data_IF_281823167355
#
_entry.id   IF_281823167355
#
_cell.length_a   1.000
_cell.length_b   1.000
_cell.length_c   1.000
_cell.angle_alpha   90.00
_cell.angle_beta   90.00
_cell.angle_gamma   90.00
#
_symmetry.space_group_name_H-M   'P 1'
#
loop_
_entity.id
_entity.type
_entity.pdbx_description
1 polymer ?
#
# COMPACT_ATOMS: atom_id res chain seq x y z
N UNK A 1 -21.41 -21.20 39.43
CA UNK A 1 -21.51 -20.41 38.39
C UNK A 1 -20.46 -20.34 37.51
N UNK A 2 -20.69 -20.56 36.34
CA UNK A 2 -19.16 -20.76 35.54
C UNK A 2 -19.60 -19.22 34.58
N UNK A 3 -18.62 -18.30 34.45
CA UNK A 3 -18.39 -17.10 34.41
C UNK A 3 -17.94 -17.31 32.41
N UNK A 4 -18.27 -17.23 31.40
CA UNK A 4 -17.43 -17.03 30.57
C UNK A 4 -16.58 -16.04 30.21
N UNK A 5 -15.53 -15.89 30.20
CA UNK A 5 -14.70 -14.88 30.34
C UNK A 5 -13.88 -14.64 29.27
N UNK A 6 -14.26 -13.02 28.86
CA UNK A 6 -13.70 -12.56 27.44
C UNK A 6 -12.39 -11.53 28.21
N UNK A 7 -11.65 -11.07 26.95
CA UNK A 7 -10.92 -10.04 27.02
C UNK A 7 -11.36 -8.87 26.08
N UNK A 8 -11.46 -7.52 26.45
CA UNK A 8 -11.69 -6.47 25.12
C UNK A 8 -10.57 -5.62 26.14
N UNK A 9 -9.85 -5.59 24.75
CA UNK A 9 -9.12 -4.06 24.83
C UNK A 9 -8.61 -3.45 23.77
N UNK A 10 -7.91 -2.32 23.96
CA UNK A 10 -7.68 -0.90 22.73
C UNK A 10 -6.30 -0.72 23.19
N UNK A 11 -5.91 -0.34 22.11
CA UNK A 11 -4.82 0.45 22.13
C UNK A 11 -4.30 0.85 21.13
N UNK A 12 -3.10 1.99 21.15
CA UNK A 12 -2.64 3.11 19.86
C UNK A 12 -1.67 1.92 19.27
N UNK A 13 -1.98 1.67 18.10
CA UNK A 13 -1.08 0.99 16.66
C UNK A 13 -0.43 2.55 16.07
N UNK A 14 0.86 2.61 15.94
CA UNK A 14 1.97 3.55 15.61
C UNK A 14 1.25 3.99 14.12
N UNK A 15 1.39 3.15 12.99
CA UNK A 15 0.59 3.47 12.07
C UNK A 15 -1.15 3.51 11.70
N UNK A 16 -1.48 2.75 12.30
CA UNK A 16 -3.15 2.22 12.14
C UNK A 16 -3.79 3.09 12.89
N UNK A 17 -3.39 3.53 13.94
CA UNK A 17 -3.81 4.38 15.54
C UNK A 17 -4.71 3.74 16.04
N UNK A 18 -5.96 3.88 16.62
CA UNK A 18 -6.63 3.45 17.66
C UNK A 18 -7.37 1.76 17.00
N UNK A 19 -6.57 0.80 17.44
CA UNK A 19 -6.83 -0.73 17.38
C UNK A 19 -8.18 -1.05 18.53
N UNK A 20 -8.77 -1.90 18.57
CA UNK A 20 -9.90 -2.82 19.43
C UNK A 20 -9.51 -4.11 19.51
N UNK A 21 -9.49 -4.59 20.53
CA UNK A 21 -9.34 -6.43 20.32
C UNK A 21 -10.18 -6.76 21.37
N UNK A 22 -10.94 -8.05 20.58
CA UNK A 22 -12.11 -9.02 21.60
C UNK A 22 -11.07 -10.08 21.33
N UNK A 23 -11.30 -11.25 22.29
CA UNK A 23 -11.14 -12.53 22.38
C UNK A 23 -11.66 -13.40 23.44
N UNK A 24 -11.09 -14.09 23.54
CA UNK A 24 -11.42 -15.20 25.33
C UNK A 24 -10.54 -14.90 25.93
N UNK A 25 -10.84 -15.07 27.42
CA UNK A 25 -10.57 -14.22 28.78
C UNK A 25 -10.26 -15.47 29.53
N UNK A 26 -9.58 -15.49 30.24
CA UNK A 26 -9.02 -16.36 31.38
C UNK A 26 -7.41 -17.12 31.22
N UNK A 27 -7.36 -17.72 32.10
CA UNK A 27 -5.90 -18.20 32.25
C UNK A 27 -4.80 -18.91 30.73
N UNK A 28 -5.94 -19.17 30.08
CA UNK A 28 -5.68 -19.44 28.43
C UNK A 28 -5.62 -18.59 27.61
N UNK A 29 -5.70 -17.44 27.49
CA UNK A 29 -5.75 -16.29 26.80
C UNK A 29 -4.05 -16.51 25.91
N UNK A 30 -3.08 -16.15 26.89
CA UNK A 30 -1.87 -15.60 25.99
C UNK A 30 -1.39 -17.50 25.13
N UNK A 31 -1.97 -18.76 25.75
CA UNK A 31 -2.11 -20.00 25.20
C UNK A 31 -2.67 -19.83 23.71
N UNK A 32 -3.77 -19.64 23.42
CA UNK A 32 -4.63 -20.17 22.73
C UNK A 32 -4.52 -18.45 21.42
N UNK A 33 -4.41 -17.38 22.10
CA UNK A 33 -3.80 -16.27 20.68
C UNK A 33 -5.42 -16.42 20.10
N UNK A 34 -6.31 -16.56 20.78
CA UNK A 34 -8.09 -16.96 19.34
C UNK A 34 -8.39 -15.35 20.00
N UNK A 35 -8.07 -14.25 19.07
CA UNK A 35 -8.23 -12.93 18.75
C UNK A 35 -8.82 -12.13 17.89
N UNK A 36 -9.93 -11.17 17.56
CA UNK A 36 -10.19 -10.60 16.60
C UNK A 36 -9.57 -8.72 17.14
N UNK A 37 -9.29 -8.58 15.58
CA UNK A 37 -8.60 -7.27 15.67
C UNK A 37 -9.61 -6.48 14.66
N UNK A 38 -9.78 -5.02 15.08
CA UNK A 38 -10.01 -4.15 14.07
C UNK A 38 -9.44 -2.73 14.42
N UNK A 39 -9.40 -2.02 13.33
CA UNK A 39 -8.92 -0.82 13.39
C UNK A 39 -10.29 0.25 13.65
N UNK A 40 -10.40 1.36 14.79
CA UNK A 40 -11.59 1.88 15.54
C UNK A 40 -11.48 3.15 14.25
N UNK A 41 -12.55 4.02 14.88
CA UNK A 41 -13.87 2.71 15.59
C UNK A 41 -14.63 1.93 14.44
N UNK A 42 -15.20 1.07 15.51
CA UNK A 42 -16.64 0.11 14.40
C UNK A 42 -17.48 0.62 15.11
N UNK A 43 -18.33 -0.35 14.32
CA UNK A 43 -19.76 -0.26 15.02
C UNK A 43 -20.33 -1.18 15.09
N UNK A 44 -21.55 -1.43 15.79
CA UNK A 44 -22.26 -2.54 16.28
C UNK A 44 -22.40 -3.90 14.99
N UNK A 45 -22.57 -3.42 13.86
CA UNK A 45 -22.74 -4.76 13.22
C UNK A 45 -21.07 -5.48 12.67
N UNK A 46 -20.27 -4.64 12.72
CA UNK A 46 -18.57 -4.75 12.75
C UNK A 46 -18.25 -5.52 14.28
N UNK A 47 -18.59 -4.82 15.46
CA UNK A 47 -18.42 -5.28 16.34
C UNK A 47 -19.18 -6.81 16.60
N UNK A 48 -20.05 -7.21 15.86
CA UNK A 48 -20.98 -8.14 15.95
C UNK A 48 -19.79 -9.77 15.25
N UNK A 49 -19.74 -9.11 14.25
CA UNK A 49 -18.49 -9.85 13.31
C UNK A 49 -17.31 -10.44 13.93
N UNK A 50 -17.00 -9.24 14.60
CA UNK A 50 -15.47 -9.64 15.26
C UNK A 50 -15.75 -11.03 16.11
N UNK A 51 -16.52 -10.60 17.16
CA UNK A 51 -16.92 -11.82 18.18
C UNK A 51 -17.44 -12.93 17.47
N UNK A 52 -18.05 -13.24 16.55
CA UNK A 52 -18.42 -14.36 15.75
C UNK A 52 -16.78 -14.59 14.57
N UNK A 53 -15.80 -14.59 14.68
CA UNK A 53 -14.44 -14.63 14.01
C UNK A 53 -13.79 -15.34 15.15
N UNK A 54 -14.04 -15.62 16.77
CA UNK A 54 -13.49 -16.76 17.62
C UNK A 54 -13.45 -17.87 16.80
N UNK A 55 -11.92 -18.70 16.92
CA UNK A 55 -11.91 -19.74 16.50
C UNK A 55 -12.89 -20.90 17.62
N UNK A 56 -13.29 -20.04 18.73
CA UNK A 56 -13.97 -20.81 19.93
C UNK A 56 -15.18 -20.45 20.21
N UNK A 57 -15.81 -19.83 18.74
CA UNK A 57 -17.54 -19.16 19.04
C UNK A 57 -18.46 -20.44 18.89
N UNK A 58 -18.01 -21.63 19.59
CA UNK A 58 -19.04 -22.86 20.11
C UNK A 58 -19.39 -22.10 21.48
N UNK A 59 -18.03 -21.49 22.23
CA UNK A 59 -18.43 -20.66 23.51
C UNK A 59 -19.60 -19.88 23.66
N UNK A 60 -19.61 -18.84 22.45
CA UNK A 60 -20.92 -18.32 22.47
C UNK A 60 -22.03 -18.89 22.59
N UNK A 61 -22.36 -19.81 21.87
CA UNK A 61 -23.80 -20.88 22.40
C UNK A 61 -24.06 -21.68 23.53
N UNK A 62 -24.84 -22.09 23.50
CA UNK A 62 -25.21 -22.86 24.80
C UNK A 62 -23.77 -23.86 25.38
N UNK A 63 -23.27 -24.09 26.39
CA UNK A 63 -22.05 -24.92 26.58
C UNK A 63 -22.12 -25.49 27.75
N UNK A 64 -21.98 -26.95 28.00
CA UNK A 64 -22.01 -27.27 29.63
C UNK A 64 -22.91 -26.67 30.46
N UNK A 65 -24.40 -26.99 30.04
CA UNK A 65 -25.49 -26.11 30.85
C UNK A 65 -25.75 -24.85 31.17
N UNK A 66 -24.87 -23.87 30.61
CA UNK A 66 -24.73 -22.68 30.20
C UNK A 66 -25.73 -22.07 29.16
N UNK A 67 -26.64 -21.16 29.56
CA UNK A 67 -27.34 -20.48 28.04
C UNK A 67 -26.15 -20.11 27.04
N UNK A 68 -26.78 -19.66 26.29
CA UNK A 68 -26.22 -18.62 25.26
C UNK A 68 -25.28 -17.12 25.50
N UNK A 69 -24.69 -17.02 25.34
CA UNK A 69 -24.14 -15.25 25.76
C UNK A 69 -24.93 -14.66 24.87
N UNK A 70 -25.29 -13.07 25.50
CA UNK A 70 -25.45 -12.47 24.63
C UNK A 70 -24.63 -11.24 23.62
N UNK A 71 -24.84 -12.00 22.58
CA UNK A 71 -23.96 -11.91 21.60
C UNK A 71 -23.64 -10.37 21.12
N UNK A 72 -25.04 -9.32 21.42
CA UNK A 72 -25.40 -8.09 21.01
C UNK A 72 -24.77 -7.55 21.79
N UNK A 73 -24.76 -7.97 23.33
CA UNK A 73 -24.41 -7.05 24.69
C UNK A 73 -22.99 -6.52 24.76
N UNK A 74 -21.93 -7.89 24.23
CA UNK A 74 -20.50 -8.45 23.93
C UNK A 74 -20.40 -6.86 22.75
N UNK A 75 -21.09 -6.98 21.14
CA UNK A 75 -20.96 -6.01 20.56
C UNK A 75 -20.97 -4.80 20.85
N UNK A 76 -22.15 -4.39 21.83
CA UNK A 76 -21.88 -3.01 22.08
C UNK A 76 -20.94 -2.71 22.86
N UNK A 77 -20.70 -3.62 24.11
CA UNK A 77 -19.19 -3.08 24.67
C UNK A 77 -17.97 -3.03 23.74
N UNK A 78 -17.69 -3.54 23.07
CA UNK A 78 -17.08 -3.64 22.04
C UNK A 78 -17.09 -2.15 20.98
N UNK A 79 -17.83 -2.28 20.52
CA UNK A 79 -18.38 -0.52 19.62
C UNK A 79 -17.75 0.39 20.80
N UNK A 80 -18.72 0.62 22.09
CA UNK A 80 -18.33 1.37 22.87
C UNK A 80 -17.27 1.61 22.96
N UNK A 81 -16.21 0.70 23.55
CA UNK A 81 -14.53 1.48 23.66
C UNK A 81 -14.28 1.26 22.58
N UNK A 82 -14.50 0.89 21.48
CA UNK A 82 -13.72 1.71 20.31
C UNK A 82 -14.10 2.75 19.45
N UNK A 83 -15.29 3.69 19.93
CA UNK A 83 -15.66 4.82 20.28
C UNK A 83 -15.04 5.50 20.69
N UNK A 84 -14.96 5.08 22.22
CA UNK A 84 -13.96 5.96 23.51
C UNK A 84 -12.73 5.80 23.01
N UNK A 85 -12.01 5.14 22.92
CA UNK A 85 -10.79 5.30 22.17
C UNK A 85 -10.11 6.06 20.96
N UNK A 86 -11.08 6.11 20.03
CA UNK A 86 -11.28 6.95 18.78
C UNK A 86 -11.30 8.20 19.18
N UNK A 87 -12.26 8.91 20.31
CA UNK A 87 -12.61 10.45 20.72
C UNK A 87 -11.49 10.98 21.61
N UNK A 88 -10.59 9.82 22.39
CA UNK A 88 -9.86 10.47 23.37
C UNK A 88 -8.13 9.86 22.96
N UNK A 89 -7.74 10.67 22.20
CA UNK A 89 -6.17 10.68 21.83
C UNK A 89 -5.20 10.33 22.94
N UNK A 90 -6.14 10.69 24.45
CA UNK A 90 -4.77 10.84 25.46
C UNK A 90 -5.33 9.41 26.24
N UNK A 91 -6.13 8.51 25.76
CA UNK A 91 -6.01 7.04 26.05
C UNK A 91 -5.21 6.38 25.32
N UNK A 92 -4.07 5.78 25.44
CA UNK A 92 -2.74 4.95 24.71
C UNK A 92 -2.80 3.23 25.11
N UNK A 93 -3.54 2.85 25.78
CA UNK A 93 -4.08 1.52 26.54
C UNK A 93 -5.26 1.29 27.16
N UNK A 94 -6.28 0.70 27.18
CA UNK A 94 -7.43 -0.09 27.80
C UNK A 94 -7.28 -1.87 27.62
N UNK A 95 -7.18 -2.39 28.75
CA UNK A 95 -7.42 -4.20 28.91
C UNK A 95 -8.61 -3.77 30.21
N UNK A 96 -9.68 -4.48 29.65
CA UNK A 96 -10.59 -5.16 30.67
C UNK A 96 -10.79 -6.63 30.01
N UNK A 97 -10.11 -6.99 31.46
CA UNK A 97 -9.81 -8.93 31.67
C UNK A 97 -10.03 -8.94 32.83
N UNK A 98 -10.84 -9.81 33.12
CA UNK A 98 -12.20 -10.49 32.92
C UNK A 98 -13.02 -9.63 32.59
N UNK A 99 -13.64 -9.83 31.07
CA UNK A 99 -14.98 -9.25 30.73
C UNK A 99 -15.67 -10.32 31.06
N UNK A 100 -16.92 -10.39 31.83
CA UNK A 100 -18.01 -11.40 31.59
C UNK A 100 -19.41 -11.12 31.23
N UNK A 101 -19.83 -12.38 30.53
CA UNK A 101 -21.06 -12.11 30.15
C UNK A 101 -21.93 -13.28 31.13
N UNK A 102 -22.71 -12.42 31.91
CA UNK A 102 -24.27 -12.89 32.51
C UNK A 102 -25.02 -13.82 31.59
N UNK A 103 -25.53 -14.77 32.49
CA UNK A 103 -26.93 -15.44 32.29
C UNK A 103 -28.20 -13.92 32.22
N UNK A 104 -28.01 -12.81 32.77
CA UNK A 104 -29.10 -12.19 32.89
C UNK A 104 -28.64 -11.01 31.42
N UNK A 105 -27.73 -11.55 30.61
CA UNK A 105 -27.21 -10.71 29.42
C UNK A 105 -27.10 -10.11 29.85
N UNK A 106 -26.29 -9.24 30.82
CA UNK A 106 -25.57 -8.47 31.12
C UNK A 106 -23.74 -8.92 31.17
N UNK A 107 -23.06 -7.30 30.38
CA UNK A 107 -21.62 -7.66 30.25
C UNK A 107 -20.85 -6.71 31.41
N UNK A 108 -19.99 -7.61 32.15
CA UNK A 108 -19.59 -6.72 33.05
C UNK A 108 -18.11 -7.20 33.17
N UNK A 109 -16.84 -5.46 33.07
CA UNK A 109 -15.61 -5.60 32.96
C UNK A 109 -15.06 -5.77 34.94
N UNK A 110 -14.95 -6.76 34.99
CA UNK A 110 -14.21 -7.05 36.46
C UNK A 110 -13.00 -6.62 37.29
N UNK A 111 -12.17 -6.21 35.75
CA UNK A 111 -10.83 -5.94 36.56
C UNK A 111 -10.96 -4.62 35.40
N UNK A 112 -10.02 -3.29 35.35
CA UNK A 112 -9.83 -2.65 34.24
C UNK A 112 -8.68 -1.42 34.42
N UNK A 113 -7.70 -1.98 32.94
CA UNK A 113 -6.44 -0.83 33.05
C UNK A 113 -6.73 0.08 32.12
N UNK A 114 -6.36 1.31 32.50
CA UNK A 114 -6.32 2.32 31.59
C UNK A 114 -5.47 2.80 31.82
N UNK A 115 -4.56 3.18 30.11
CA UNK A 115 -3.30 3.65 30.58
C UNK A 115 -3.19 4.95 29.28
N UNK A 116 -2.90 6.31 30.58
CA UNK A 116 -3.00 7.43 29.54
C UNK A 116 -1.67 7.82 29.02
N UNK A 117 -1.51 8.19 28.22
CA UNK A 117 -0.37 8.89 27.10
C UNK A 117 -0.76 9.79 26.50
N UNK A 118 0.91 10.61 26.18
CA UNK A 118 0.51 11.28 25.02
C UNK A 118 0.29 11.12 23.42
N UNK A 119 -0.15 11.30 22.95
CA UNK A 119 -1.12 11.04 21.63
C UNK A 119 0.36 11.08 20.81
N UNK A 120 1.19 9.81 20.73
CA UNK A 120 2.03 9.28 19.59
C UNK A 120 2.08 10.21 18.52
N UNK A 121 2.23 11.07 17.53
CA UNK A 121 2.37 11.10 16.06
C UNK A 121 1.91 10.29 15.71
N UNK A 122 1.40 9.29 14.69
CA UNK A 122 1.67 8.76 14.09
C UNK A 122 2.63 9.24 13.00
N UNK A 123 3.50 8.35 12.51
CA UNK A 123 4.63 8.48 11.31
C UNK A 123 4.18 9.69 10.57
N UNK A 124 5.00 10.31 10.12
CA UNK A 124 5.19 11.90 9.90
C UNK A 124 3.96 11.76 8.37
N UNK A 125 2.65 11.98 8.40
CA UNK A 125 1.89 12.07 7.41
C UNK A 125 2.08 12.77 6.47
N UNK A 126 2.86 12.12 4.92
CA UNK A 126 2.60 12.91 4.00
C UNK A 126 1.49 14.18 3.84
N UNK A 127 1.68 15.44 2.58
CA UNK A 127 0.93 16.22 2.79
C UNK A 127 0.22 15.34 1.26
N UNK A 128 -0.93 15.04 1.56
CA UNK A 128 -1.81 14.57 -0.27
C UNK A 128 -1.50 15.56 -0.97
N UNK A 129 -1.16 14.65 -2.34
CA UNK A 129 -1.24 15.35 -4.20
C UNK A 129 -2.09 15.18 -4.38
N UNK A 130 -2.35 16.03 -5.48
CA UNK A 130 -3.92 16.21 -6.58
C UNK A 130 -3.44 14.77 -7.19
N UNK A 131 -4.56 14.24 -7.39
CA UNK A 131 -4.75 12.44 -7.84
C UNK A 131 -4.61 12.91 -9.17
N UNK A 132 -5.29 13.85 -10.15
CA UNK A 132 -5.69 14.47 -11.64
C UNK A 132 -3.94 14.39 -11.97
N UNK A 133 -2.73 15.03 -11.07
CA UNK A 133 -1.65 15.36 -11.25
C UNK A 133 -1.17 13.35 -11.53
N UNK A 134 -1.51 12.62 -10.94
CA UNK A 134 -1.38 11.16 -10.89
C UNK A 134 -1.69 10.52 -12.13
N UNK A 135 -2.86 11.22 -12.42
CA UNK A 135 -3.49 10.53 -13.48
C UNK A 135 -2.50 11.17 -15.40
N UNK A 136 -2.35 12.41 -15.37
CA UNK A 136 -1.76 12.68 -15.97
C UNK A 136 -0.09 12.80 -16.06
N UNK A 137 0.94 11.87 -14.95
CA UNK A 137 1.46 11.47 -14.99
C UNK A 137 1.79 10.32 -16.14
N UNK A 138 0.97 9.10 -16.16
CA UNK A 138 0.75 7.94 -16.63
C UNK A 138 -0.03 8.55 -18.56
N UNK A 139 -0.41 9.55 -18.76
CA UNK A 139 -1.16 9.76 -20.28
C UNK A 139 -0.05 11.27 -20.75
N UNK A 140 1.33 11.23 -20.66
CA UNK A 140 1.93 12.39 -21.15
C UNK A 140 1.62 12.61 -23.02
N UNK A 141 1.54 13.57 -23.43
CA UNK A 141 1.88 13.82 -24.63
C UNK A 141 3.50 14.13 -25.32
N UNK A 142 3.71 14.05 -24.78
CA UNK A 142 5.58 14.67 -24.44
C UNK A 142 6.42 14.59 -23.23
N UNK A 143 7.87 13.76 -23.49
CA UNK A 143 8.19 12.99 -22.24
C UNK A 143 9.85 13.58 -22.52
N UNK A 144 10.49 14.34 -21.80
CA UNK A 144 11.75 14.69 -21.32
C UNK A 144 12.53 13.49 -20.78
N UNK A 145 13.80 13.45 -21.56
CA UNK A 145 14.99 12.40 -20.29
C UNK A 145 15.83 12.99 -19.95
N UNK A 146 15.96 13.67 -18.72
CA UNK A 146 16.42 14.36 -18.88
C UNK A 146 17.99 13.36 -17.75
N UNK A 147 19.50 13.38 -18.44
CA UNK A 147 20.48 12.75 -18.22
C UNK A 147 20.23 11.29 -19.34
N UNK A 148 20.00 11.53 -20.57
CA UNK A 148 19.58 10.59 -21.65
C UNK A 148 21.30 10.76 -21.48
N UNK A 149 21.41 9.11 -22.44
CA UNK A 149 22.55 8.54 -22.24
C UNK A 149 22.56 7.68 -23.94
N UNK A 150 24.20 8.08 -24.65
CA UNK A 150 24.44 6.31 -25.76
C UNK A 150 25.40 5.73 -24.91
N UNK A 151 25.61 5.73 -23.54
CA UNK A 151 26.28 4.72 -23.22
C UNK A 151 25.17 3.64 -22.61
N UNK A 152 25.42 2.60 -23.31
CA UNK A 152 24.89 1.22 -22.83
C UNK A 152 24.73 0.82 -21.26
N UNK A 153 23.89 0.51 -20.58
CA UNK A 153 23.72 0.10 -19.33
C UNK A 153 23.92 1.01 -18.24
N UNK A 154 23.31 2.49 -19.13
CA UNK A 154 22.71 3.37 -18.41
C UNK A 154 21.39 3.77 -18.11
N UNK A 155 21.02 4.60 -16.85
CA UNK A 155 19.53 4.35 -17.24
C UNK A 155 18.92 5.64 -17.80
N UNK A 156 19.61 6.55 -17.90
CA UNK A 156 18.70 7.35 -19.25
C UNK A 156 19.20 6.80 -20.69
N UNK A 157 20.03 5.93 -20.54
CA UNK A 157 19.97 4.87 -22.35
C UNK A 157 19.44 4.06 -22.08
N UNK A 158 18.90 3.40 -21.23
CA UNK A 158 17.65 2.17 -21.14
C UNK A 158 16.37 2.60 -20.61
N UNK A 159 15.76 3.74 -20.17
CA UNK A 159 14.46 4.68 -20.20
C UNK A 159 14.46 4.90 -21.84
N UNK A 160 15.40 5.76 -22.59
CA UNK A 160 15.55 6.13 -23.52
C UNK A 160 15.12 5.47 -24.84
N UNK A 161 15.74 4.38 -25.00
CA UNK A 161 15.83 3.32 -25.99
C UNK A 161 14.62 2.19 -25.56
N UNK A 162 14.15 2.23 -24.06
CA UNK A 162 12.50 1.72 -23.65
C UNK A 162 11.13 2.27 -24.56
N UNK A 163 11.56 3.35 -24.42
CA UNK A 163 10.12 4.28 -24.93
C UNK A 163 10.51 4.27 -26.16
N UNK A 164 11.86 4.23 -27.14
CA UNK A 164 11.30 4.53 -28.57
C UNK A 164 11.11 2.85 -29.08
N UNK A 165 11.96 1.87 -28.63
CA UNK A 165 11.20 0.63 -28.93
C UNK A 165 10.01 0.45 -28.49
N UNK A 166 9.30 0.21 -27.48
CA UNK A 166 8.57 0.41 -26.79
C UNK A 166 7.21 0.82 -27.99
N UNK A 167 7.53 1.86 -28.91
CA UNK A 167 6.44 2.50 -30.00
C UNK A 167 5.88 3.70 -29.38
N UNK A 168 6.31 4.81 -27.93
CA UNK A 168 5.79 5.67 -27.66
C UNK A 168 5.73 6.67 -28.58
N UNK A 169 4.33 6.99 -28.69
CA UNK A 169 3.94 7.75 -29.85
C UNK A 169 3.84 9.15 -29.49
N UNK A 170 4.21 9.72 -28.32
CA UNK A 170 4.54 11.20 -28.24
C UNK A 170 5.54 11.66 -28.37
N UNK A 171 6.00 13.26 -28.06
CA UNK A 171 7.56 13.72 -28.27
C UNK A 171 8.53 13.11 -27.50
N UNK A 172 9.29 12.50 -27.82
CA UNK A 172 10.68 12.59 -26.49
C UNK A 172 11.52 13.72 -27.06
N UNK A 173 12.10 13.87 -25.90
CA UNK A 173 13.52 15.27 -25.28
C UNK A 173 14.50 14.92 -24.83
N UNK A 174 15.39 14.13 -25.63
CA UNK A 174 16.71 14.08 -24.47
C UNK A 174 17.17 14.98 -24.24
N UNK A 175 17.50 15.08 -22.87
CA UNK A 175 18.72 16.13 -22.39
C UNK A 175 19.73 15.43 -21.92
N UNK A 176 20.79 15.73 -22.26
CA UNK A 176 22.40 15.42 -22.43
C UNK A 176 23.30 16.81 -22.32
N UNK A 177 24.39 17.00 -21.45
CA UNK A 177 24.70 18.42 -21.99
C UNK A 177 26.33 17.95 -22.90
N UNK A 178 26.17 16.97 -23.18
CA UNK A 178 27.11 16.89 -24.68
C UNK A 178 26.36 17.07 -26.31
N UNK A 179 24.84 17.20 -25.79
CA UNK A 179 24.23 17.67 -27.23
C UNK A 179 24.36 16.28 -28.32
N UNK A 180 23.93 17.27 -29.36
CA UNK A 180 24.43 15.52 -30.75
C UNK A 180 23.19 14.96 -30.76
N UNK A 181 23.60 13.75 -31.10
CA UNK A 181 22.18 12.85 -31.93
C UNK A 181 22.12 11.47 -30.78
N UNK A 182 21.13 11.57 -29.85
CA UNK A 182 20.72 10.23 -29.51
C UNK A 182 19.65 9.19 -29.64
N UNK A 183 19.62 8.47 -29.86
CA UNK A 183 18.81 6.84 -30.72
C UNK A 183 18.03 7.79 -31.89
N UNK A 184 18.86 8.62 -33.00
CA UNK A 184 18.54 9.43 -33.72
C UNK A 184 17.72 10.48 -33.57
N UNK A 185 17.42 10.79 -32.45
CA UNK A 185 16.83 12.09 -31.83
C UNK A 185 17.76 13.31 -31.47
N UNK A 186 17.42 14.40 -31.79
CA UNK A 186 18.39 15.63 -31.51
C UNK A 186 18.22 15.96 -29.78
N UNK A 187 19.47 15.45 -28.81
CA UNK A 187 19.22 15.61 -27.66
C UNK A 187 19.89 17.35 -27.54
N UNK A 188 19.18 17.96 -26.69
CA UNK A 188 19.35 19.64 -25.79
C UNK A 188 20.53 19.19 -24.88
N UNK A 189 20.88 20.19 -25.02
CA UNK A 189 22.08 20.14 -23.72
C UNK A 189 21.57 20.47 -22.16
N UNK A 190 20.63 21.48 -22.16
CA UNK A 190 19.91 21.68 -20.84
C UNK A 190 18.83 21.63 -21.01
N UNK A 191 17.57 21.47 -19.63
CA UNK A 191 16.83 21.32 -19.48
C UNK A 191 16.26 22.89 -20.05
N UNK A 192 16.50 24.24 -19.78
CA UNK A 192 16.51 25.24 -19.88
C UNK A 192 16.21 25.84 -21.96
N UNK A 193 16.79 24.42 -22.39
CA UNK A 193 16.33 24.43 -23.84
C UNK A 193 14.74 23.33 -24.54
N UNK A 194 14.03 23.02 -23.75
CA UNK A 194 13.18 22.17 -23.47
C UNK A 194 12.27 23.06 -24.42
N UNK A 195 10.59 22.72 -25.26
CA UNK A 195 9.95 23.78 -25.82
C UNK A 195 9.09 23.85 -24.74
N UNK A 196 8.30 24.62 -25.26
CA UNK A 196 7.01 25.11 -24.29
C UNK A 196 6.04 23.66 -24.08
N UNK A 197 5.46 23.38 -23.10
CA UNK A 197 4.06 22.26 -22.88
C UNK A 197 4.56 20.83 -22.59
N UNK A 198 6.18 20.60 -22.14
CA UNK A 198 6.48 19.25 -22.49
C UNK A 198 5.80 18.83 -20.76
N UNK A 199 5.02 17.76 -20.76
CA UNK A 199 4.00 17.09 -19.90
C UNK A 199 4.68 16.72 -18.83
N UNK A 200 5.60 15.71 -19.12
CA UNK A 200 6.57 15.00 -17.78
C UNK A 200 7.82 15.07 -18.20
N UNK A 201 8.84 15.02 -16.82
CA UNK A 201 10.15 14.57 -17.40
C UNK A 201 10.28 13.51 -16.35
N UNK A 202 11.52 12.46 -17.35
CA UNK A 202 11.82 11.17 -16.28
C UNK A 202 13.57 11.94 -16.02
N UNK A 203 14.10 11.83 -14.92
CA UNK A 203 15.50 12.65 -14.04
C UNK A 203 15.90 11.76 -13.93
N UNK A 204 17.46 10.94 -14.46
CA UNK A 204 18.19 10.45 -13.77
C UNK A 204 19.55 10.79 -13.58
N UNK A 205 19.90 11.86 -13.79
CA UNK A 205 21.21 12.67 -13.35
C UNK A 205 21.58 12.26 -11.61
N UNK A 206 22.88 12.10 -11.49
CA UNK A 206 23.35 12.32 -10.15
C UNK A 206 22.37 13.44 -8.96
N UNK A 207 22.50 12.45 -8.22
CA UNK A 207 21.61 13.24 -6.59
C UNK A 207 21.40 14.57 -6.67
N UNK A 208 23.27 14.82 -6.81
CA UNK A 208 23.28 17.20 -6.47
C UNK A 208 23.00 17.64 -7.70
N UNK A 209 22.20 16.34 -8.56
CA UNK A 209 21.61 17.58 -9.47
C UNK A 209 20.21 17.29 -10.05
N UNK A 210 20.06 16.50 -9.09
CA UNK A 210 18.29 16.36 -9.46
C UNK A 210 17.47 17.64 -8.52
N UNK A 211 17.83 18.31 -7.51
CA UNK A 211 16.81 19.41 -7.46
C UNK A 211 17.32 21.09 -8.51
N UNK A 212 18.85 20.85 -8.69
CA UNK A 212 18.70 22.01 -10.21
C UNK A 212 17.85 21.60 -11.57
N UNK A 213 17.40 20.19 -11.41
CA UNK A 213 16.98 20.09 -12.85
C UNK A 213 15.37 20.11 -12.39
N UNK A 214 14.99 19.98 -11.56
CA UNK A 214 13.35 20.31 -10.90
C UNK A 214 13.58 21.64 -11.18
N UNK A 215 14.07 22.47 -10.52
CA UNK A 215 13.90 23.84 -10.50
C UNK A 215 13.99 24.65 -12.35
N UNK A 216 15.16 24.12 -12.86
CA UNK A 216 14.89 24.28 -14.88
C UNK A 216 13.16 23.78 -14.80
N UNK A 217 12.99 22.43 -14.97
CA UNK A 217 12.02 21.93 -14.94
C UNK A 217 10.67 23.03 -14.80
N UNK A 218 10.37 23.21 -13.78
CA UNK A 218 9.58 24.27 -13.58
C UNK A 218 9.46 25.51 -14.20
N UNK A 219 11.10 26.06 -14.33
CA UNK A 219 10.86 26.75 -15.01
C UNK A 219 10.46 27.30 -16.33
N UNK A 220 10.62 26.12 -17.35
CA UNK A 220 9.64 25.77 -18.80
C UNK A 220 8.46 25.46 -18.50
N UNK A 221 8.02 24.97 -17.52
CA UNK A 221 6.57 25.03 -17.48
C UNK A 221 6.11 23.20 -16.85
N UNK A 222 7.16 22.59 -16.99
CA UNK A 222 6.81 21.39 -16.62
C UNK A 222 6.28 20.80 -15.07
N UNK A 223 5.59 20.39 -15.05
CA UNK A 223 4.73 20.34 -13.81
C UNK A 223 4.60 18.75 -13.44
N UNK A 224 5.70 17.99 -13.85
CA UNK A 224 5.38 15.90 -13.22
C UNK A 224 6.71 16.00 -13.54
N UNK A 225 7.32 15.13 -12.90
CA UNK A 225 8.30 14.50 -13.24
C UNK A 225 8.71 13.01 -11.96
N UNK A 226 9.44 11.98 -12.95
CA UNK A 226 9.71 10.90 -12.06
C UNK A 226 11.56 10.65 -11.91
N UNK A 227 11.34 10.97 -10.60
CA UNK A 227 13.24 10.66 -10.24
C UNK A 227 13.59 9.68 -9.95
N UNK A 228 14.42 8.86 -10.92
CA UNK A 228 15.03 7.65 -11.21
C UNK A 228 16.25 7.36 -10.17
N UNK A 229 16.79 8.46 -9.81
CA UNK A 229 17.95 8.80 -9.49
C UNK A 229 18.17 8.27 -7.92
N UNK A 230 18.90 7.74 -7.65
CA UNK A 230 19.88 7.29 -5.90
C UNK A 230 20.30 8.29 -5.22
N UNK A 231 20.88 8.05 -4.32
CA UNK A 231 21.35 8.79 -3.63
C UNK A 231 20.57 9.66 -2.38
N UNK A 232 19.69 9.58 -2.30
CA UNK A 232 18.46 10.49 -1.08
C UNK A 232 18.51 9.48 0.20
N UNK A 233 17.18 9.20 1.12
CA UNK A 233 17.43 8.93 2.40
C UNK A 233 17.62 7.12 2.11
N UNK A 234 17.90 6.45 1.35
CA UNK A 234 18.58 5.09 0.98
C UNK A 234 19.94 5.03 1.18
N UNK A 235 20.26 6.06 0.70
CA UNK A 235 21.97 5.69 1.25
C UNK A 235 22.70 6.42 2.38
N UNK A 236 22.04 6.49 3.04
CA UNK A 236 21.83 7.22 4.55
C UNK A 236 22.93 8.79 4.57
N UNK A 237 23.67 8.98 5.72
CA UNK A 237 24.69 10.20 5.96
C UNK A 237 23.26 11.53 5.57
N UNK A 238 23.68 12.71 4.48
CA UNK A 238 22.95 13.62 4.29
C UNK A 238 21.93 13.31 3.28
N UNK A 239 21.09 12.33 2.63
CA UNK A 239 20.42 11.57 1.77
C UNK A 239 19.16 12.05 2.29
N UNK A 240 18.31 11.57 4.02
CA UNK A 240 17.26 12.42 4.11
C UNK A 240 17.31 13.67 3.88
N UNK A 241 17.85 14.76 4.32
CA UNK A 241 18.08 15.63 3.99
C UNK A 241 17.96 16.34 2.35
N UNK A 242 18.36 15.79 1.82
CA UNK A 242 18.42 16.15 0.00
C UNK A 242 17.10 15.65 -0.14
N UNK A 243 16.54 14.42 0.05
CA UNK A 243 15.25 14.19 -0.11
C UNK A 243 14.06 14.84 0.51
N UNK A 244 14.08 15.65 1.78
CA UNK A 244 13.78 16.68 2.24
C UNK A 244 13.11 17.88 1.48
N UNK A 245 14.48 18.57 1.31
CA UNK A 245 14.84 19.54 0.51
C UNK A 245 14.30 19.59 -0.81
N UNK A 246 14.51 18.76 -2.04
CA UNK A 246 13.88 18.31 -2.94
C UNK A 246 12.16 17.98 -2.72
N UNK A 247 11.49 17.67 -2.39
CA UNK A 247 10.18 17.60 -1.74
C UNK A 247 9.67 18.78 -1.58
N UNK A 248 10.54 19.74 -0.46
CA UNK A 248 10.19 21.19 -0.02
C UNK A 248 9.70 21.83 -1.33
N UNK A 249 10.82 21.79 -2.31
CA UNK A 249 11.39 22.72 -3.17
C UNK A 249 10.11 22.57 -4.45
N UNK A 250 10.57 21.25 -4.49
CA UNK A 250 9.24 20.81 -5.68
C UNK A 250 7.62 21.31 -5.25
N UNK A 251 7.29 21.33 -4.32
CA UNK A 251 5.99 21.62 -3.65
C UNK A 251 6.00 23.10 -3.56
N UNK A 252 6.82 23.96 -3.71
CA UNK A 252 6.70 25.46 -3.35
C UNK A 252 6.61 25.88 -5.22
N UNK A 253 7.55 24.89 -6.05
CA UNK A 253 7.48 25.43 -7.35
C UNK A 253 6.16 24.70 -8.20
N UNK A 254 5.35 23.72 -7.29
CA UNK A 254 4.13 23.49 -7.79
C UNK A 254 4.22 21.89 -8.98
N UNK A 255 5.60 21.55 -8.73
CA UNK A 255 5.65 20.18 -9.17
C UNK A 255 4.85 18.72 -8.59
N UNK A 256 4.89 17.88 -8.49
CA UNK A 256 4.21 16.83 -8.50
C UNK A 256 5.78 14.95 -8.85
N UNK A 257 5.95 14.59 -7.84
CA UNK A 257 7.47 13.70 -8.33
C UNK A 257 6.70 12.21 -7.49
N UNK A 258 7.12 11.66 -8.53
CA UNK A 258 7.25 10.05 -8.26
C UNK A 258 8.65 9.59 -7.89
N UNK A 259 9.22 9.07 -7.14
CA UNK A 259 10.13 8.72 -6.36
C UNK A 259 10.51 9.58 -5.26
N UNK A 260 11.95 9.49 -5.33
CA UNK A 260 13.11 9.38 -5.45
C UNK A 260 13.29 7.52 -5.87
N UNK A 261 14.26 7.39 -6.43
CA UNK A 261 15.33 6.33 -6.35
C UNK A 261 13.46 5.17 -6.64
N UNK A 262 13.20 5.60 -8.18
CA UNK A 262 12.54 4.46 -8.47
C UNK A 262 12.87 4.01 -9.70
N UNK A 263 12.21 2.42 -10.14
CA UNK A 263 12.50 1.78 -11.47
C UNK A 263 11.82 2.92 -12.85
N UNK A 264 11.07 3.72 -12.12
CA UNK A 264 9.66 3.97 -12.99
C UNK A 264 8.39 4.04 -13.40
N UNK A 265 8.07 3.94 -14.66
CA UNK A 265 6.53 4.19 -14.87
C UNK A 265 6.48 3.45 -16.10
N UNK A 266 4.92 2.68 -16.13
CA UNK A 266 4.61 2.33 -17.53
C UNK A 266 3.13 2.11 -17.90
N UNK A 267 2.43 2.48 -18.90
CA UNK A 267 1.08 2.11 -19.41
C UNK A 267 0.81 2.21 -20.97
N UNK A 268 1.13 0.61 -20.75
CA UNK A 268 1.02 -0.23 -22.36
C UNK A 268 -0.02 0.86 -23.13
N UNK A 269 -1.17 1.04 -22.24
CA UNK A 269 -2.47 2.17 -23.04
C UNK A 269 -1.47 2.92 -24.13
N UNK A 270 -0.62 3.69 -23.44
CA UNK A 270 0.23 4.95 -24.12
C UNK A 270 1.12 4.46 -24.77
N UNK A 271 1.28 3.42 -24.86
CA UNK A 271 2.85 2.98 -25.16
C UNK A 271 3.94 3.41 -24.40
N UNK A 272 3.89 3.92 -23.13
CA UNK A 272 4.84 4.66 -22.52
C UNK A 272 5.45 3.49 -21.00
N UNK A 273 6.76 3.14 -21.59
CA UNK A 273 7.47 2.20 -21.14
C UNK A 273 8.97 2.66 -20.72
N UNK A 274 8.88 3.42 -19.49
CA UNK A 274 9.85 4.72 -18.79
C UNK A 274 10.38 3.82 -18.02
N UNK A 275 10.81 2.70 -17.73
CA UNK A 275 11.70 1.80 -17.20
C UNK A 275 12.82 1.71 -17.30
N UNK A 276 13.84 1.39 -16.15
CA UNK A 276 15.16 1.08 -16.53
C UNK A 276 15.66 -0.36 -16.84
N UNK A 277 14.17 -1.20 -16.62
CA UNK A 277 14.45 -2.22 -17.61
C UNK A 277 13.57 -2.19 -18.84
N UNK A 278 14.28 -3.41 -19.38
CA UNK A 278 13.28 -3.66 -21.12
C UNK A 278 12.13 -4.70 -20.46
N UNK A 279 11.27 -3.97 -20.08
CA UNK A 279 9.89 -5.02 -19.57
C UNK A 279 8.55 -3.97 -20.55
N UNK A 280 7.81 -5.04 -21.43
CA UNK A 280 6.52 -4.06 -22.03
C UNK A 280 5.43 -5.08 -21.97
N UNK A 281 4.82 -5.31 -20.47
CA UNK A 281 3.76 -6.23 -20.54
C UNK A 281 2.26 -5.29 -21.52
N UNK A 282 1.52 -6.39 -21.79
CA UNK A 282 0.78 -6.19 -22.75
C UNK A 282 -0.40 -5.03 -21.86
N UNK A 283 -1.54 -4.41 -22.72
CA UNK A 283 -2.43 -4.00 -22.08
C UNK A 283 -3.67 -4.43 -21.51
N UNK A 284 -3.83 -4.09 -20.22
CA UNK A 284 -5.33 -4.75 -19.96
C UNK A 284 -5.88 -3.85 -18.72
N UNK A 285 -6.20 -4.20 -17.31
CA UNK A 285 -7.01 -3.51 -16.24
C UNK A 285 -6.35 -3.78 -15.19
N UNK A 286 -5.08 -4.37 -15.13
CA UNK A 286 -4.03 -4.26 -13.79
C UNK A 286 -3.72 -3.29 -13.54
N UNK A 287 -3.89 -2.82 -12.37
CA UNK A 287 -2.63 -1.96 -11.91
C UNK A 287 -1.84 -2.14 -10.95
N UNK A 288 -0.23 -1.96 -10.92
CA UNK A 288 0.82 -3.01 -10.52
C UNK A 288 1.81 -1.38 -9.34
N UNK A 289 1.07 -1.31 -7.86
CA UNK A 289 1.86 -0.37 -7.46
C UNK A 289 2.96 -0.87 -6.62
N UNK A 290 4.44 -0.80 -6.70
CA UNK A 290 5.71 -1.66 -5.91
C UNK A 290 6.29 -0.28 -5.43
N UNK A 291 7.00 -0.27 -4.24
CA UNK A 291 8.07 0.10 -3.09
C UNK A 291 9.14 -0.52 -3.90
N UNK A 292 9.40 -1.89 -4.20
CA UNK A 292 10.70 -2.15 -4.62
C UNK A 292 10.54 -1.87 -6.24
N UNK A 293 11.65 -1.29 -6.52
CA UNK A 293 11.74 -0.86 -8.09
C UNK A 293 12.16 -2.51 -8.68
N UNK A 294 12.88 -3.29 -8.47
CA UNK A 294 13.53 -4.84 -8.87
C UNK A 294 12.24 -5.26 -8.99
N UNK A 295 11.73 -5.84 -7.94
CA UNK A 295 10.31 -6.54 -7.71
C UNK A 295 8.97 -6.37 -8.65
N UNK A 296 9.09 -5.36 -8.98
CA UNK A 296 7.89 -4.44 -9.44
C UNK A 296 8.14 -5.00 -10.97
N UNK A 297 9.43 -4.95 -11.43
CA UNK A 297 9.84 -5.38 -13.15
C UNK A 297 9.60 -6.21 -12.89
N UNK A 298 10.24 -7.32 -12.21
CA UNK A 298 10.18 -8.78 -12.30
C UNK A 298 8.53 -9.44 -12.07
N UNK A 299 7.34 -8.78 -11.30
CA UNK A 299 6.13 -8.99 -11.34
C UNK A 299 5.70 -8.93 -12.89
N UNK A 300 6.02 -7.44 -13.68
CA UNK A 300 5.56 -7.04 -15.13
C UNK A 300 5.90 -8.47 -15.59
N UNK A 301 7.19 -8.37 -15.59
CA UNK A 301 7.62 -9.50 -16.62
C UNK A 301 6.70 -11.22 -16.19
N UNK A 302 6.72 -11.54 -14.98
CA UNK A 302 5.68 -12.59 -15.20
C UNK A 302 4.30 -12.30 -15.68
N UNK A 303 3.83 -11.44 -15.28
CA UNK A 303 2.66 -11.06 -15.86
C UNK A 303 2.44 -10.89 -17.42
N UNK A 304 3.46 -10.33 -17.85
CA UNK A 304 3.67 -10.63 -19.52
C UNK A 304 3.89 -11.84 -19.98
N UNK A 305 4.59 -12.81 -19.26
CA UNK A 305 4.62 -13.99 -19.65
C UNK A 305 3.26 -15.33 -19.33
N UNK A 306 2.54 -14.69 -18.18
CA UNK A 306 1.27 -15.11 -17.94
C UNK A 306 0.50 -14.75 -18.90
N UNK A 307 0.45 -13.49 -19.10
CA UNK A 307 -0.95 -13.12 -20.11
C UNK A 307 -1.35 -12.11 -19.66
N UNK A 308 -0.82 -11.97 -18.01
CA UNK A 308 -1.73 -10.55 -17.45
C UNK A 308 -1.77 -9.06 -17.66
N UNK A 309 -2.43 -8.84 -18.52
CA UNK A 309 -2.74 -7.64 -18.95
C UNK A 309 -3.05 -5.97 -17.69
N UNK A 310 -1.89 -4.93 -18.12
CA UNK A 310 -1.36 -3.61 -17.17
C UNK A 310 -2.13 -2.79 -17.82
N UNK A 311 -2.87 -2.24 -16.83
CA UNK A 311 -3.22 -0.53 -17.38
C UNK A 311 -1.78 0.48 -16.73
N UNK A 312 -1.47 0.13 -15.77
CA UNK A 312 -0.57 0.84 -15.54
C UNK A 312 0.51 0.39 -14.20
N UNK A 313 1.55 0.76 -14.37
CA UNK A 313 2.67 0.39 -13.16
C UNK A 313 3.58 1.49 -12.79
N UNK A 314 3.72 1.49 -11.65
CA UNK A 314 4.30 2.72 -10.66
C UNK A 314 5.69 2.10 -9.58
N UNK A 315 6.50 2.41 -9.93
CA UNK A 315 7.55 2.23 -9.06
C UNK A 315 7.76 3.32 -8.19
N UNK A 316 7.41 3.05 -6.76
CA UNK A 316 7.11 4.19 -5.90
C UNK A 316 8.09 4.87 -5.23
N UNK A 317 9.64 3.76 -5.26
CA UNK A 317 11.08 4.33 -4.78
C UNK A 317 11.00 4.51 -3.31
N UNK A 318 11.34 5.39 -3.23
CA UNK A 318 11.54 6.08 -1.81
C UNK A 318 10.31 6.95 -1.35
N UNK A 319 9.16 7.19 -2.02
CA UNK A 319 7.59 8.20 -2.10
C UNK A 319 8.12 9.29 -0.87
N UNK A 320 8.83 9.85 -1.39
CA UNK A 320 9.48 11.10 -0.60
C UNK A 320 8.36 11.85 -0.88
N UNK A 321 7.43 12.40 -2.49
CA UNK A 321 6.70 13.19 -2.51
C UNK A 321 5.09 12.30 -2.44
N UNK A 322 5.15 11.34 -3.07
CA UNK A 322 3.81 10.55 -3.45
C UNK A 322 3.85 9.24 -3.01
N UNK A 323 2.50 8.78 -2.40
CA UNK A 323 2.89 7.46 -2.11
C UNK A 323 2.16 6.69 -2.36
N UNK A 324 2.10 5.28 -2.09
CA UNK A 324 0.76 4.59 -2.26
C UNK A 324 -0.39 5.18 -1.48
N UNK A 325 -0.82 5.67 -0.83
CA UNK A 325 -2.11 6.07 -0.54
C UNK A 325 -2.51 7.07 -1.58
N UNK A 326 -1.74 7.91 -2.16
CA UNK A 326 -2.42 8.57 -3.21
C UNK A 326 -2.28 7.87 -4.55
N UNK A 327 -1.81 7.10 -4.88
CA UNK A 327 -2.14 6.08 -5.96
C UNK A 327 -3.28 4.96 -5.27
N UNK A 328 -3.91 4.91 -4.47
CA UNK A 328 -4.91 4.24 -3.79
C UNK A 328 -6.00 5.40 -3.91
N UNK A 329 -6.15 6.49 -4.09
CA UNK A 329 -7.47 7.02 -3.97
C UNK A 329 -7.32 8.25 -5.42
N UNK A 330 -6.45 7.71 -6.06
CA UNK A 330 -6.07 8.23 -7.89
C UNK A 330 -6.44 7.11 -8.56
N UNK A 331 -6.80 6.04 -7.75
CA UNK A 331 -7.02 4.54 -8.39
C UNK A 331 -8.37 4.28 -8.17
N UNK A 332 -9.33 4.95 -7.46
CA UNK A 332 -10.42 5.31 -6.93
C UNK A 332 -11.74 5.44 -7.76
N UNK A 333 -11.13 6.82 -8.67
CA UNK A 333 -11.38 7.09 -9.90
C UNK A 333 -11.31 6.70 -11.69
N UNK A 334 -10.46 5.72 -11.40
CA UNK A 334 -9.76 5.34 -12.64
C UNK A 334 -10.66 4.00 -13.20
N UNK A 335 -11.76 4.66 -13.71
CA UNK A 335 -12.38 3.15 -13.93
C UNK A 335 -11.74 2.37 -15.03
N UNK A 336 -10.83 2.93 -15.82
CA UNK A 336 -9.73 1.62 -16.49
C UNK A 336 -9.09 0.58 -15.73
N UNK A 337 -8.70 1.04 -14.58
CA UNK A 337 -8.52 -0.04 -13.59
C UNK A 337 -9.33 -0.64 -12.43
N UNK A 338 -9.43 -1.93 -13.53
CA UNK A 338 -10.26 -3.32 -12.83
C UNK A 338 -9.47 -3.86 -11.45
N UNK A 339 -8.23 -4.14 -11.40
CA UNK A 339 -7.49 -4.59 -10.42
C UNK A 339 -6.84 -3.97 -9.90
N UNK A 340 -6.66 -3.90 -8.68
CA UNK A 340 -5.16 -3.19 -7.91
C UNK A 340 -4.28 -4.02 -7.62
N UNK A 341 -3.10 -3.87 -7.74
CA UNK A 341 -1.63 -5.30 -6.72
C UNK A 341 -1.19 -4.63 -6.22
N UNK A 342 -0.79 -4.04 -5.02
CA UNK A 342 0.05 -3.35 -4.36
C UNK A 342 1.05 -4.38 -3.60
N UNK A 343 2.63 -4.00 -3.55
CA UNK A 343 3.63 -4.17 -3.08
C UNK A 343 4.16 -3.39 -2.47
N UNK A 344 4.08 -3.87 -0.92
CA UNK A 344 4.49 -2.51 0.30
C UNK A 344 5.17 -3.23 1.46
N UNK A 345 6.70 -2.80 1.25
CA UNK A 345 7.59 -2.52 2.30
C UNK A 345 7.07 -2.64 3.88
N UNK A 346 7.10 -1.07 3.90
CA UNK A 346 6.42 -0.38 4.47
C UNK A 346 5.46 1.00 4.50
N UNK A 347 4.51 1.11 5.32
CA UNK A 347 3.04 2.12 5.43
C UNK A 347 3.52 3.33 6.10
N UNK A 348 3.71 4.55 5.78
CA UNK A 348 3.75 5.55 6.68
C UNK A 348 2.67 5.68 7.12
N UNK A 349 1.93 6.14 6.64
CA UNK A 349 0.17 6.38 6.94
C UNK A 349 -0.69 5.61 6.89
N UNK A 350 -0.74 4.14 7.60
CA UNK A 350 -1.67 3.68 7.39
C UNK A 350 -3.02 3.56 7.82
N UNK A 351 -3.30 4.92 8.77
CA UNK A 351 -4.56 5.56 9.06
C UNK A 351 -5.21 5.66 7.58
N UNK A 352 -4.31 6.55 6.33
CA UNK A 352 -4.79 7.19 5.34
C UNK A 352 -4.96 5.58 4.58
N UNK A 353 -3.99 4.95 4.59
CA UNK A 353 -4.16 3.85 3.52
C UNK A 353 -5.38 2.80 3.67
N UNK A 354 -5.67 2.61 5.07
CA UNK A 354 -6.84 1.57 5.47
C UNK A 354 -8.03 2.44 5.07
N UNK A 355 -8.38 3.68 4.76
CA UNK A 355 -9.45 4.51 4.93
C UNK A 355 -9.44 4.54 3.18
N UNK A 356 -8.45 4.70 2.63
CA UNK A 356 -8.36 4.33 0.93
C UNK A 356 -9.02 3.16 0.46
N UNK A 357 -8.43 2.57 0.84
CA UNK A 357 -8.20 0.91 0.82
C UNK A 357 -9.40 0.08 0.85
N UNK A 358 -10.54 0.91 2.12
CA UNK A 358 -11.45 0.34 2.02
C UNK A 358 -12.49 0.96 1.08
N UNK A 359 -12.30 2.34 0.71
CA UNK A 359 -13.35 2.77 -0.41
C UNK A 359 -13.27 1.88 -2.21
N UNK A 360 -11.66 2.03 -2.09
CA UNK A 360 -11.23 1.41 -3.19
C UNK A 360 -11.79 0.01 -3.48
N UNK A 361 -11.69 -1.02 -2.76
CA UNK A 361 -11.89 -2.44 -2.48
C UNK A 361 -13.67 -2.23 -2.28
N UNK A 362 -14.45 -1.33 -2.23
CA UNK A 362 -15.68 -1.89 -2.45
C UNK A 362 -16.33 -1.48 -3.58
N UNK A 363 -15.11 -0.77 -5.08
CA UNK A 363 -15.48 -0.46 -6.29
C UNK A 363 -14.64 -2.00 -7.01
N UNK A 364 -12.95 -2.23 -6.48
CA UNK A 364 -12.47 -3.19 -7.00
C UNK A 364 -11.56 -3.95 -6.25
N UNK A 365 -11.27 -4.91 -7.18
CA UNK A 365 -10.63 -5.72 -6.03
C UNK A 365 -9.26 -4.83 -5.76
N UNK A 366 -8.65 -5.14 -4.25
CA UNK A 366 -7.30 -4.87 -4.21
C UNK A 366 -6.91 -6.17 -3.73
N UNK A 367 -5.60 -6.17 -4.37
CA UNK A 367 -4.51 -7.31 -3.64
C UNK A 367 -3.08 -6.88 -3.16
N UNK A 368 -2.86 -7.25 -2.34
CA UNK A 368 -1.54 -6.50 -1.40
C UNK A 368 -0.54 -7.89 -1.03
N UNK A 369 0.71 -7.54 -1.56
CA UNK A 369 1.68 -8.31 -0.76
C UNK A 369 2.51 -7.10 0.37
N UNK A 370 2.75 -7.86 0.92
CA UNK A 370 3.97 -6.92 2.36
C UNK A 370 4.73 -7.44 2.34
N UNK A 371 6.51 -7.39 2.15
CA UNK A 371 7.57 -7.15 2.35
C UNK A 371 7.66 -7.52 4.23
N UNK A 372 9.00 -7.79 3.97
CA UNK A 372 9.33 -8.11 5.78
C UNK A 372 8.54 -9.01 6.95
N UNK A 373 8.09 -9.96 6.54
CA UNK A 373 7.27 -10.61 6.99
C UNK A 373 8.20 -11.79 8.20
N UNK A 374 9.36 -11.89 7.93
CA UNK A 374 9.84 -12.99 8.56
C UNK A 374 10.92 -12.20 9.67
N UNK A 375 11.07 -13.12 10.72
CA UNK A 375 11.82 -12.15 11.74
C UNK A 375 13.23 -11.77 11.27
N UNK A 376 14.05 -12.40 10.46
CA UNK A 376 14.90 -11.99 9.48
C UNK A 376 15.10 -11.16 8.58
N UNK A 377 13.66 -11.02 8.13
CA UNK A 377 13.50 -10.12 7.28
C UNK A 377 12.61 -8.63 8.26
N UNK A 378 11.87 -8.70 9.19
CA UNK A 378 12.07 -7.55 10.31
C UNK A 378 13.32 -7.12 11.30
N UNK A 379 14.18 -7.80 11.23
CA UNK A 379 15.48 -7.79 11.99
C UNK A 379 16.05 -7.02 10.95
N UNK A 380 16.36 -7.27 9.93
CA UNK A 380 16.82 -6.36 8.93
C UNK A 380 16.05 -5.04 8.54
N UNK A 381 15.21 -4.65 8.95
CA UNK A 381 14.38 -3.45 9.02
C UNK A 381 14.40 -2.71 9.78
N UNK A 382 14.38 -3.42 11.25
CA UNK A 382 14.84 -2.10 12.13
C UNK A 382 15.07 -3.77 13.54
N UNK A 383 16.06 -3.52 14.65
CA UNK A 383 16.84 -3.41 15.90
C UNK A 383 15.49 -3.18 17.15
N UNK A 384 14.88 -3.77 18.27
CA UNK A 384 14.42 -3.83 19.32
C UNK A 384 13.22 -3.99 19.70
N UNK A 385 12.72 -4.90 20.26
CA UNK A 385 11.41 -5.10 21.63
C UNK A 385 10.64 -6.26 21.28
N UNK A 386 10.02 -6.87 21.37
CA UNK A 386 8.88 -7.64 21.10
C UNK A 386 7.56 -7.38 20.62
N UNK A 387 7.33 -5.90 20.71
CA UNK A 387 6.17 -5.14 19.50
C UNK A 387 6.12 -5.49 18.39
N UNK A 388 6.77 -6.06 17.85
CA UNK A 388 6.77 -6.79 16.32
C UNK A 388 6.29 -7.89 16.32
N UNK A 389 5.52 -8.57 17.16
CA UNK A 389 4.29 -9.39 16.58
C UNK A 389 3.14 -8.36 16.88
N UNK A 390 2.52 -7.76 16.70
CA UNK A 390 1.67 -6.66 16.69
C UNK A 390 0.80 -5.96 15.14
N UNK A 391 1.98 -5.57 14.42
CA UNK A 391 2.32 -4.78 13.06
C UNK A 391 1.37 -6.03 12.38
N UNK A 392 2.10 -6.75 12.05
CA UNK A 392 1.29 -8.23 11.11
C UNK A 392 0.15 -8.44 11.27
N UNK A 393 -0.35 -8.51 12.53
CA UNK A 393 -1.91 -9.30 13.16
C UNK A 393 -2.94 -7.68 12.90
N UNK A 394 -2.08 -6.69 12.83
CA UNK A 394 -2.83 -5.62 12.72
C UNK A 394 -3.00 -4.69 11.00
N UNK A 395 -2.28 -5.45 10.79
CA UNK A 395 -2.08 -5.24 8.95
C UNK A 395 -3.12 -6.60 8.61
N UNK A 396 -2.87 -7.33 8.78
CA UNK A 396 -4.23 -8.26 8.42
C UNK A 396 -5.49 -8.10 8.45
N UNK A 397 -5.86 -8.02 10.01
CA UNK A 397 -6.83 -7.43 10.08
C UNK A 397 -7.19 -5.65 9.76
N UNK A 398 -6.67 -5.12 9.33
CA UNK A 398 -6.59 -3.76 8.89
C UNK A 398 -7.63 -4.15 7.23
N UNK A 399 -6.43 -5.34 6.11
CA UNK A 399 -6.63 -5.69 5.01
C UNK A 399 -8.06 -6.41 4.90
N UNK A 400 -7.79 -7.20 5.95
CA UNK A 400 -9.64 -8.16 5.90
C UNK A 400 -10.61 -6.91 6.03
N UNK A 401 -10.59 -6.12 7.07
CA UNK A 401 -11.37 -4.88 7.34
C UNK A 401 -11.98 -4.27 6.31
N UNK A 402 -10.81 -3.91 5.54
CA UNK A 402 -10.39 -2.91 4.24
C UNK A 402 -11.67 -3.71 3.01
N UNK A 403 -11.46 -4.98 3.34
CA UNK A 403 -11.91 -6.06 2.04
C UNK A 403 -10.77 -6.01 0.98
N UNK A 404 -9.48 -5.89 1.19
CA UNK A 404 -8.40 -6.22 0.97
C UNK A 404 -8.32 -7.78 0.59
N UNK A 405 -7.01 -8.60 -0.08
CA UNK A 405 -7.37 -9.58 0.26
C UNK A 405 -5.23 -9.59 -0.29
N UNK A 406 -5.11 -10.42 1.53
CA UNK A 406 -3.53 -10.16 1.31
C UNK A 406 -3.00 -11.55 1.24
N UNK A 407 -2.04 -11.24 0.24
CA UNK A 407 -1.58 -12.55 -0.24
C UNK A 407 0.16 -12.62 0.21
N UNK A 408 0.64 -13.81 0.20
CA UNK A 408 1.67 -13.97 1.22
C UNK A 408 2.98 -14.23 0.02
N UNK A 409 2.91 -14.36 -1.44
CA UNK A 409 3.82 -15.08 -2.31
C UNK A 409 3.59 -13.64 -3.23
N UNK A 410 5.00 -13.53 -3.94
CA UNK A 410 5.02 -12.52 -5.35
C UNK A 410 3.94 -13.40 -6.55
N UNK A 411 4.03 -14.68 -6.22
CA UNK A 411 3.14 -15.46 -7.67
C UNK A 411 1.63 -15.37 -7.27
N UNK A 412 1.36 -15.41 -5.95
CA UNK A 412 -0.01 -15.52 -5.46
C UNK A 412 -0.58 -13.80 -5.94
N UNK A 413 0.10 -13.14 -5.96
CA UNK A 413 0.00 -11.30 -6.05
C UNK A 413 -1.09 -11.77 -7.53
N UNK A 414 -0.17 -12.19 -8.93
CA UNK A 414 -0.49 -12.44 -10.20
C UNK A 414 -1.65 -13.43 -10.03
N UNK A 415 -1.33 -14.46 -9.59
CA UNK A 415 -2.96 -15.43 -9.73
C UNK A 415 -3.82 -14.93 -9.08
N UNK A 416 -3.86 -14.45 -8.12
CA UNK A 416 -5.27 -13.57 -7.38
C UNK A 416 -5.60 -12.64 -8.43
N UNK A 417 -4.59 -11.80 -8.45
CA UNK A 417 -5.01 -10.21 -9.73
C UNK A 417 -5.72 -11.16 -10.99
N UNK A 418 -4.93 -12.28 -11.88
CA UNK A 418 -5.60 -12.50 -13.05
C UNK A 418 -6.73 -13.18 -12.76
N UNK A 419 -7.16 -13.91 -11.69
CA UNK A 419 -8.18 -14.41 -11.31
C UNK A 419 -9.28 -13.68 -11.07
N UNK A 420 -8.67 -11.81 -10.48
CA UNK A 420 -10.12 -10.96 -10.44
C UNK A 420 -10.33 -10.22 -11.54
N UNK A 421 -9.28 -10.48 -12.46
CA UNK A 421 -9.60 -10.06 -14.08
C UNK A 421 -10.37 -10.67 -14.91
N UNK A 422 -10.43 -11.92 -14.88
CA UNK A 422 -10.86 -13.41 -15.70
C UNK A 422 -12.40 -13.54 -15.54
N UNK A 423 -12.72 -13.61 -14.16
CA UNK A 423 -14.21 -13.81 -13.74
C UNK A 423 -14.43 -12.97 -12.69
N UNK A 424 -16.44 -12.95 -13.01
CA UNK A 424 -16.83 -11.77 -11.87
C UNK A 424 -17.07 -12.31 -10.65
N UNK A 425 -16.43 -11.05 -10.13
CA UNK A 425 -17.14 -11.13 -8.14
C UNK A 425 -18.05 -12.26 -7.96
N UNK A 426 -18.11 -13.07 -6.54
CA UNK A 426 -18.90 -13.70 -6.39
C UNK A 426 -20.15 -12.59 -6.00
N UNK A 427 -21.46 -12.88 -6.20
CA UNK A 427 -22.71 -12.52 -5.47
C UNK A 427 -23.20 -12.50 -3.76
N UNK A 428 -22.19 -13.99 -3.60
CA UNK A 428 -22.39 -13.96 -1.94
C UNK A 428 -21.55 -15.37 -1.50
N UNK A 429 -21.28 -15.46 -0.34
CA UNK A 429 -20.40 -16.13 0.46
C UNK A 429 -20.61 -17.62 0.23
N UNK A 430 -21.27 -18.54 -0.36
CA UNK A 430 -21.34 -19.65 -0.96
C UNK A 430 -20.41 -20.08 -2.02
N UNK A 431 -19.18 -21.14 -1.61
CA UNK A 431 -18.38 -21.95 -2.23
C UNK A 431 -18.53 -23.02 -2.40
N UNK A 432 -18.73 -23.77 -4.15
CA UNK A 432 -18.50 -25.06 -4.37
C UNK A 432 -17.36 -25.45 -5.25
N UNK A 433 -16.55 -26.32 -4.64
CA UNK A 433 -15.18 -26.89 -4.88
C UNK A 433 -15.52 -28.02 -6.34
N UNK A 434 -15.24 -27.99 -7.38
CA UNK A 434 -15.28 -28.68 -8.38
C UNK A 434 -14.20 -29.52 -8.64
N UNK A 435 -14.01 -30.26 -9.08
CA UNK A 435 -12.58 -31.23 -9.31
C UNK A 435 -12.66 -32.08 -10.27
N UNK A 436 -11.85 -32.49 -11.01
CA UNK A 436 -11.70 -33.84 -12.32
C UNK A 436 -11.70 -34.81 -11.68
N UNK A 437 -11.29 -35.24 -10.63
CA UNK A 437 -11.38 -36.59 -9.65
C UNK A 437 -10.56 -36.01 -8.39
N UNK A 438 -11.03 -37.87 -7.90
CA UNK A 438 -11.38 -37.61 -6.52
C UNK A 438 -9.93 -37.17 -5.77
N UNK A 439 -8.97 -37.44 -6.66
CA UNK A 439 -7.42 -37.77 -5.98
C UNK A 439 -7.46 -36.11 -5.94
N UNK A 440 -7.40 -35.29 -6.60
CA UNK A 440 -7.33 -33.77 -6.56
C UNK A 440 -8.08 -33.20 -5.28
N UNK A 441 -9.32 -33.56 -5.01
CA UNK A 441 -10.20 -33.61 -3.82
C UNK A 441 -9.83 -33.59 -2.98
N UNK A 442 -8.69 -34.15 -2.66
CA UNK A 442 -8.15 -34.82 -1.50
C UNK A 442 -6.61 -33.83 -0.71
N UNK A 443 -6.28 -33.21 -1.53
CA UNK A 443 -4.98 -32.16 -1.71
C UNK A 443 -5.20 -31.00 -0.77
N UNK A 444 -6.71 -30.62 -0.27
CA UNK A 444 -7.18 -29.25 -0.08
C UNK A 444 -7.01 -29.93 1.90
#
# INVERSE_FOLDING_TARGET
AGRREFLLGAYRDERFGPVVVFGLGGVLTEALGDVALRVAPVGEAEALAMVGELRSRKLLGPFRGEAAVDREALARAVAGLSRLVAERPEIAEVDLNPLIARADGSVVAVDALVVRGEPKAGGAARPPVDTGALARIFHPRSVAVVGASAGFGKWGNAILTNLLAGGYEGRVYPVNPRGGTLCGLPALRSVDELPDGVDLAIVTVPADKVEPAVEALARRGVRHAVIVSSGFREAGGDGPEREAGLVARARELGLTLIGPNTMGIVNPHARLYATGAHVRPGPGGTTLVSQSGNLGVQLLSFARAQGLGIRAFCGTGNEAMTGVEDFLEALECDEASEVVALYLEDIRDGRRFFEACRRVSRRKPVVVLKGGRTGAGQRAAASHTGALAGDTKVFEAACRQAGAVWVTQPGDLLDVSAAFSAVPLPRGNRVAVVTWGGGWGVVT
#
